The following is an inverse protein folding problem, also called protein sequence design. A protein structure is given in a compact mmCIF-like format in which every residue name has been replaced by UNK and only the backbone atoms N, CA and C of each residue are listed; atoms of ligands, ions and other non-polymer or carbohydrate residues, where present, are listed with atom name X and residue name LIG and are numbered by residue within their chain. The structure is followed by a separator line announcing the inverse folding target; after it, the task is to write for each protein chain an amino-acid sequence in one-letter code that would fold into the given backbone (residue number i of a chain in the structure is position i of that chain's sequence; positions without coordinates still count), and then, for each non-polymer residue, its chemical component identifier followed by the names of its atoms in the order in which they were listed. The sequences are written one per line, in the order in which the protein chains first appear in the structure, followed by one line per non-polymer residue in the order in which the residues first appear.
data_IF_166694564867
#
_entry.id   IF_166694564867
#
_cell.length_a   1.000
_cell.length_b   1.000
_cell.length_c   1.000
_cell.angle_alpha   90.00
_cell.angle_beta   90.00
_cell.angle_gamma   90.00
#
_symmetry.space_group_name_H-M   'P 1'
#
loop_
_entity.id
_entity.type
_entity.pdbx_description
1 polymer ?
#
# COMPACT_ATOMS: atom_id res chain seq x y z
N UNK A 1 32.01 -8.26 1.63
CA UNK A 1 31.31 -8.55 1.00
C UNK A 1 29.18 -9.09 1.20
N UNK A 2 29.99 -10.02 2.25
CA UNK A 2 28.43 -10.31 3.52
C UNK A 2 28.04 -9.20 4.32
N UNK A 3 28.33 -8.31 4.25
CA UNK A 3 27.82 -7.67 5.12
C UNK A 3 27.23 -6.28 4.30
N UNK A 4 27.87 -6.46 3.08
CA UNK A 4 27.27 -5.71 2.24
C UNK A 4 25.84 -5.93 1.77
N UNK A 5 25.48 -7.43 1.07
CA UNK A 5 24.89 -8.57 1.27
C UNK A 5 23.86 -8.24 2.35
N UNK A 6 24.32 -8.31 3.56
CA UNK A 6 23.00 -8.13 4.52
C UNK A 6 22.58 -6.94 4.87
N UNK A 7 23.12 -5.98 4.70
CA UNK A 7 22.81 -4.43 4.63
C UNK A 7 21.70 -4.01 3.31
N UNK A 8 22.33 -4.63 2.08
CA UNK A 8 21.02 -4.82 1.01
C UNK A 8 19.74 -5.42 1.34
N UNK A 9 20.08 -6.90 2.04
CA UNK A 9 19.23 -7.63 2.07
C UNK A 9 17.98 -6.89 3.41
N UNK A 10 18.62 -6.00 4.22
CA UNK A 10 17.58 -5.38 5.36
C UNK A 10 16.82 -3.87 5.07
N UNK A 11 17.83 -3.32 4.20
CA UNK A 11 16.85 -2.36 2.98
C UNK A 11 16.22 -3.04 1.60
N UNK A 12 15.81 -4.00 1.54
CA UNK A 12 15.35 -4.63 0.60
C UNK A 12 13.96 -5.51 1.46
N UNK A 13 14.17 -5.61 2.53
CA UNK A 13 12.78 -6.09 3.89
C UNK A 13 11.65 -5.12 3.98
N UNK A 14 12.10 -3.39 3.83
CA UNK A 14 11.04 -2.64 3.77
C UNK A 14 10.53 -2.38 2.21
N UNK A 15 8.91 -1.88 2.18
CA UNK A 15 8.99 -2.04 1.06
C UNK A 15 7.20 -0.96 1.29
N UNK A 16 6.87 -0.51 0.25
CA UNK A 16 5.60 -0.37 0.18
C UNK A 16 4.34 -1.12 -1.11
N UNK A 17 3.54 -1.58 -0.54
CA UNK A 17 2.28 -1.80 -1.13
C UNK A 17 1.49 -0.77 -2.18
N UNK A 18 1.25 -0.68 -3.09
CA UNK A 18 0.42 0.52 -3.71
C UNK A 18 -0.19 -0.23 -4.56
N UNK A 19 -1.66 0.11 -4.11
CA UNK A 19 -2.92 -1.22 -4.43
C UNK A 19 -3.64 0.22 -5.77
N UNK A 20 -3.80 -0.54 -6.52
CA UNK A 20 -4.67 1.07 -7.99
C UNK A 20 -6.27 -0.39 -8.07
N UNK A 21 -7.72 0.20 -7.69
CA UNK A 21 -8.60 -0.43 -7.71
C UNK A 21 -9.50 0.05 -8.99
N UNK A 22 -9.85 -0.57 -9.17
CA UNK A 22 -11.11 -0.22 -10.56
C UNK A 22 -12.32 -1.14 -10.03
N UNK A 23 -13.00 -0.31 -9.46
CA UNK A 23 -14.46 -1.45 -8.56
C UNK A 23 -15.65 -0.74 -9.58
N UNK A 24 -16.86 -1.22 -9.57
CA UNK A 24 -17.80 -0.73 -10.00
C UNK A 24 -18.94 0.29 -8.46
N UNK A 25 -19.21 1.28 -9.14
CA UNK A 25 -20.25 1.83 -8.14
C UNK A 25 -21.43 2.11 -8.57
N UNK A 26 -21.92 1.27 -9.66
CA UNK A 26 -23.35 1.86 -10.40
C UNK A 26 -24.54 1.21 -9.86
N UNK A 27 -24.59 0.71 -8.58
CA UNK A 27 -25.73 -0.19 -7.71
C UNK A 27 -25.40 0.39 -6.28
N UNK A 28 -26.55 0.28 -5.70
CA UNK A 28 -26.52 0.55 -4.61
C UNK A 28 -25.42 -1.01 -3.79
N UNK A 29 -25.64 -2.02 -4.05
CA UNK A 29 -24.51 -3.26 -3.88
C UNK A 29 -23.33 -2.90 -4.23
N UNK A 30 -22.49 -2.32 -5.12
CA UNK A 30 -21.43 -1.41 -5.95
C UNK A 30 -21.74 -0.72 -4.92
N UNK A 31 -22.23 0.11 -4.09
CA UNK A 31 -21.64 1.09 -3.57
C UNK A 31 -21.22 0.52 -1.96
N UNK A 32 -22.01 -0.17 -1.96
CA UNK A 32 -22.09 -0.93 -0.46
C UNK A 32 -20.34 -1.82 -0.47
N UNK A 33 -20.17 -2.74 -1.61
CA UNK A 33 -18.95 -2.83 -1.66
C UNK A 33 -17.86 -2.16 -1.62
N UNK A 34 -17.73 -1.24 -2.10
CA UNK A 34 -17.02 -0.64 -2.63
C UNK A 34 -16.76 0.47 -0.69
N UNK A 35 -17.55 0.57 0.32
CA UNK A 35 -17.46 0.81 1.43
C UNK A 35 -16.85 -0.12 2.00
N UNK A 36 -17.30 -1.57 1.90
CA UNK A 36 -16.66 -2.45 2.73
C UNK A 36 -14.75 -2.93 2.57
N UNK A 37 -14.64 -2.48 1.04
CA UNK A 37 -13.23 -2.46 0.22
C UNK A 37 -12.33 -1.61 1.13
N UNK A 38 -13.01 -0.07 1.33
CA UNK A 38 -12.59 0.65 1.61
C UNK A 38 -12.05 0.56 3.05
N UNK A 39 -13.06 0.45 4.14
CA UNK A 39 -13.00 0.28 5.51
C UNK A 39 -12.03 -1.03 5.86
N UNK A 40 -12.42 -2.13 4.90
CA UNK A 40 -10.91 -3.09 5.31
C UNK A 40 -9.35 -3.02 4.64
N UNK A 41 -9.20 -1.91 3.74
CA UNK A 41 -7.97 -1.60 3.63
C UNK A 41 -8.04 -0.87 4.52
N UNK A 42 -8.27 0.40 5.17
CA UNK A 42 -8.28 0.82 6.62
C UNK A 42 -7.76 0.05 7.70
N UNK A 43 -8.44 -0.52 7.84
CA UNK A 43 -7.99 -1.67 9.31
C UNK A 43 -7.26 -2.60 8.69
N UNK A 44 -6.56 -2.51 7.93
CA UNK A 44 -5.46 -3.53 7.79
C UNK A 44 -4.26 -2.84 7.49
N UNK A 45 -3.47 -1.13 7.45
CA UNK A 45 -2.96 -0.24 7.65
C UNK A 45 -2.83 -0.12 6.52
N UNK A 46 -3.28 0.17 5.50
CA UNK A 46 -3.71 1.27 4.43
C UNK A 46 -3.91 2.35 4.61
N UNK A 47 -2.38 3.46 3.66
CA UNK A 47 -3.43 4.88 3.61
C UNK A 47 -3.81 5.39 2.93
N UNK A 48 -5.18 5.80 2.48
CA UNK A 48 -5.22 5.95 0.83
C UNK A 48 -4.41 7.35 0.53
N UNK A 49 -3.84 7.66 -0.66
CA UNK A 49 -3.28 8.17 -1.13
C UNK A 49 -4.05 9.15 -2.57
N UNK A 50 -5.28 8.51 -3.29
CA UNK A 50 -5.98 8.56 -3.78
C UNK A 50 -7.17 8.23 -3.71
N UNK A 51 -8.45 8.45 -4.89
CA UNK A 51 -9.82 7.67 -4.55
C UNK A 51 -9.67 6.36 -4.42
N UNK A 52 -9.13 5.80 -5.83
CA UNK A 52 -8.76 4.51 -5.85
C UNK A 52 -7.15 3.93 -5.59
N UNK A 53 -6.69 4.82 -4.92
CA UNK A 53 -5.08 4.31 -4.51
C UNK A 53 -5.04 4.32 -3.09
N UNK A 54 -4.25 3.10 -2.66
CA UNK A 54 -4.15 3.02 -1.54
C UNK A 54 -2.51 2.84 -1.03
N UNK A 55 -2.05 2.58 -0.04
CA UNK A 55 -0.65 2.32 -0.14
C UNK A 55 -0.25 1.86 0.95
N UNK A 56 0.45 0.46 1.52
CA UNK A 56 1.22 -0.23 3.02
C UNK A 56 2.22 -0.38 2.64
N UNK A 57 2.96 0.54 3.81
CA UNK A 57 4.42 -0.18 4.21
C UNK A 57 4.25 -1.35 4.74
N UNK A 58 5.07 -2.38 4.49
CA UNK A 58 5.32 -3.26 4.64
C UNK A 58 6.62 -3.68 5.79
N UNK A 59 7.20 -4.24 6.80
CA UNK A 59 8.18 -4.56 6.68
C UNK A 59 9.61 -5.61 6.69
N UNK A 60 8.70 -6.24 6.14
CA UNK A 60 9.05 -8.29 5.25
C UNK A 60 7.86 -8.36 4.44
N UNK A 61 8.74 -9.09 3.65
CA UNK A 61 8.14 -9.65 2.15
C UNK A 61 7.34 -10.30 2.89
N UNK A 62 7.06 -11.24 3.68
CA UNK A 62 6.29 -12.48 4.33
C UNK A 62 4.91 -11.85 5.07
N UNK A 63 5.49 -10.66 5.42
CA UNK A 63 4.57 -9.50 5.87
C UNK A 63 3.73 -9.05 4.69
N UNK A 64 3.92 -8.50 3.61
CA UNK A 64 3.52 -8.30 2.40
C UNK A 64 2.82 -8.89 1.44
N UNK A 65 2.79 -10.47 1.90
CA UNK A 65 2.27 -11.74 1.17
C UNK A 65 0.86 -11.94 1.94
N UNK A 66 1.03 -11.57 3.09
CA UNK A 66 -0.10 -11.26 3.93
C UNK A 66 -0.82 -10.62 3.56
N UNK A 67 -0.67 -9.40 3.62
CA UNK A 67 -1.54 -8.07 3.24
C UNK A 67 -1.68 -8.31 1.58
N UNK A 68 -1.12 -8.76 0.62
CA UNK A 68 -1.67 -8.83 -0.46
C UNK A 68 -2.68 -9.85 -0.86
N UNK A 69 -2.56 -11.11 0.30
CA UNK A 69 -3.63 -11.87 0.44
C UNK A 69 -5.37 -11.57 0.96
N UNK A 70 -4.98 -10.37 2.13
CA UNK A 70 -6.12 -9.62 2.18
C UNK A 70 -6.82 -8.76 1.29
N UNK A 71 -5.92 -8.28 0.89
CA UNK A 71 -6.24 -7.49 -0.13
C UNK A 71 -7.53 -8.27 -1.75
N UNK A 72 -6.58 -9.13 -2.11
CA UNK A 72 -7.35 -10.48 -2.63
C UNK A 72 -8.73 -10.42 -2.09
N UNK A 73 -8.75 -11.40 -0.87
CA UNK A 73 -10.02 -11.29 -0.38
C UNK A 73 -11.15 -10.64 0.07
N UNK A 74 -10.57 -9.14 0.33
CA UNK A 74 -11.57 -8.61 0.28
C UNK A 74 -12.14 -7.53 -1.26
N UNK A 75 -11.66 -8.31 -1.81
CA UNK A 75 -12.38 -7.18 -3.75
C UNK A 75 -13.44 -8.03 -3.76
N UNK A 76 -14.13 -7.74 -3.80
CA UNK A 76 -16.05 -8.05 -4.46
C UNK A 76 -15.54 -8.40 -5.67
N UNK A 77 -16.86 -9.47 -6.08
CA UNK A 77 -16.52 -9.73 -8.00
C UNK A 77 -16.88 -8.47 -8.38
N UNK A 78 -16.10 -8.64 -10.07
CA UNK A 78 -16.05 -7.38 -10.72
C UNK A 78 -15.37 -6.48 -10.61
N UNK A 79 -14.52 -6.56 -9.29
CA UNK A 79 -13.40 -5.54 -9.25
C UNK A 79 -12.09 -6.30 -9.34
N UNK A 80 -11.03 -4.98 -10.19
CA UNK A 80 -9.86 -5.51 -10.28
C UNK A 80 -8.99 -4.40 -9.69
N UNK A 81 -7.71 -5.16 -9.19
CA UNK A 81 -7.14 -4.32 -8.14
C UNK A 81 -5.44 -5.08 -9.07
N UNK A 82 -4.62 -3.59 -9.01
CA UNK A 82 -3.02 -4.12 -9.18
C UNK A 82 -2.33 -3.27 -8.07
N UNK A 83 -1.40 -4.92 -8.21
CA UNK A 83 -0.72 -4.19 -6.65
C UNK A 83 0.65 -4.17 -7.20
N UNK A 84 1.83 -3.59 -7.36
CA UNK A 84 2.78 -2.87 -7.53
C UNK A 84 3.63 -2.60 -6.10
N UNK A 85 4.84 -3.10 -5.98
CA UNK A 85 5.59 -3.02 -4.51
C UNK A 85 6.58 -2.42 -5.27
N UNK A 86 7.00 -1.24 -4.49
CA UNK A 86 8.53 -0.80 -4.32
C UNK A 86 8.92 -0.58 -3.33
N UNK A 87 10.21 -0.25 -3.46
CA UNK A 87 11.15 0.10 -1.72
C UNK A 87 10.73 1.33 -1.15
N UNK A 88 11.15 1.25 0.05
CA UNK A 88 10.80 2.39 0.91
C UNK A 88 11.65 3.75 0.28
N UNK A 89 12.95 3.69 -0.12
CA UNK A 89 13.57 4.76 -1.23
C UNK A 89 12.56 5.12 -2.29
N UNK A 90 12.47 4.24 -3.28
CA UNK A 90 11.36 4.37 -3.88
C UNK A 90 9.97 5.29 -3.93
N UNK A 91 9.39 4.85 -2.82
CA UNK A 91 8.37 5.53 -2.50
C UNK A 91 8.65 6.87 -1.90
N UNK A 92 9.64 6.98 -0.70
CA UNK A 92 10.10 8.38 -0.39
C UNK A 92 10.43 9.51 -1.78
N UNK A 93 11.10 8.79 -3.24
CA UNK A 93 11.04 9.79 -4.08
C UNK A 93 9.83 10.09 -4.84
N UNK A 94 8.71 9.62 -5.12
CA UNK A 94 7.39 9.76 -5.45
C UNK A 94 6.94 11.34 -5.42
N UNK A 95 7.44 12.12 -6.40
CA UNK A 95 6.59 13.13 -6.55
C UNK A 95 5.12 13.34 -6.82
N UNK A 96 4.87 13.99 -5.35
CA UNK A 96 3.90 14.51 -5.45
C UNK A 96 3.20 16.07 -5.78
N UNK A 97 2.07 16.48 -6.31
CA UNK A 97 1.70 17.72 -6.49
C UNK A 97 0.11 18.19 -6.28
N UNK A 98 0.13 19.02 -5.68
CA UNK A 98 -1.44 19.41 -4.85
C UNK A 98 -1.59 20.86 -5.93
N UNK A 99 -2.20 20.71 -7.34
CA UNK A 99 -2.46 21.63 -7.97
C UNK A 99 -1.02 22.33 -8.39
N UNK A 100 -0.51 23.29 -8.16
CA UNK A 100 0.80 23.65 -8.45
C UNK A 100 2.31 23.31 -7.77
N UNK A 101 1.69 22.88 -6.37
CA UNK A 101 2.72 22.97 -5.06
C UNK A 101 3.18 21.62 -5.16
N UNK A 102 4.80 21.25 -4.97
CA UNK A 102 5.24 20.13 -4.65
C UNK A 102 4.72 19.71 -3.13
N UNK A 103 4.20 18.49 -3.25
CA UNK A 103 3.58 18.13 -1.76
C UNK A 103 4.90 16.56 -1.83
N UNK A 104 4.94 16.45 0.03
CA UNK A 104 5.79 15.57 0.09
C UNK A 104 5.36 13.96 0.10
N UNK A 105 5.81 13.02 -0.07
CA UNK A 105 5.02 11.38 -0.18
C UNK A 105 5.29 11.12 0.94
N UNK A 106 3.73 10.21 1.81
CA UNK A 106 3.81 9.72 2.78
C UNK A 106 4.96 8.78 3.22
N UNK A 107 5.53 9.21 4.76
CA UNK A 107 6.32 8.48 5.72
C UNK A 107 5.81 7.27 6.05
N UNK A 108 6.68 6.24 6.33
CA UNK A 108 6.95 4.96 6.63
C UNK A 108 6.42 5.51 8.52
N UNK A 109 5.48 4.57 8.96
CA UNK A 109 4.82 4.81 9.89
C UNK A 109 6.42 5.16 11.00
N UNK A 110 5.95 5.31 12.04
CA UNK A 110 7.33 5.26 13.38
C UNK A 110 7.17 4.14 13.55
N UNK A 111 8.57 3.14 13.84
CA UNK A 111 9.04 2.19 14.59
C UNK A 111 9.29 2.32 16.21
N UNK A 112 8.85 1.77 16.48
CA UNK A 112 9.23 1.69 18.14
C UNK A 112 10.21 0.77 18.20
N UNK A 113 11.60 1.26 18.25
CA UNK A 113 12.93 0.34 18.63
C UNK A 113 12.98 0.14 20.29
N UNK A 114 12.83 -0.80 20.34
CA UNK A 114 12.67 -1.05 21.89
C UNK A 114 14.40 -1.75 21.90
N UNK A 115 15.15 -0.87 22.68
CA UNK A 115 16.84 -1.38 22.76
C UNK A 115 16.96 -1.91 24.05
#
# INVERSE_FOLDING_TARGET
MRLDAAANIASYKTMWLITMFDVPVMTPEDRRNYTRLRKGLLRAGFVQLQFSVYARWCDSEDGAKIVRKIVRGILAPGGEVRIVTVTERQFAKMEVYRGRKKKQAEAPPEQFILL
#
